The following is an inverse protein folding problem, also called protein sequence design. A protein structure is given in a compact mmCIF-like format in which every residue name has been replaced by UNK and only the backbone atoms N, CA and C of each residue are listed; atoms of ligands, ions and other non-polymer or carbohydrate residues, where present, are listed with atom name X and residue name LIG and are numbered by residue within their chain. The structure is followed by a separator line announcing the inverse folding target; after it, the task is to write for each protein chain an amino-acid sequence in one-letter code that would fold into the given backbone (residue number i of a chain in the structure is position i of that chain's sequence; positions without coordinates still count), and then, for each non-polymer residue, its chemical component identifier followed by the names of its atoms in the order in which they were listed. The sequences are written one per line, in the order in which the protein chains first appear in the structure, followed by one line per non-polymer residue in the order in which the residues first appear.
data_IF_627980021087
#
_entry.id   IF_627980021087
#
_cell.length_a   1.000
_cell.length_b   1.000
_cell.length_c   1.000
_cell.angle_alpha   90.00
_cell.angle_beta   90.00
_cell.angle_gamma   90.00
#
_symmetry.space_group_name_H-M   'P 1'
#
loop_
_entity.id
_entity.type
_entity.pdbx_description
1 polymer ?
#
# COMPACT_ATOMS: atom_id res chain seq x y z
N UNK A 1 11.82 -3.87 -5.87
CA UNK A 1 12.65 -2.93 -6.07
C UNK A 1 13.70 -2.69 -5.51
N UNK A 2 14.29 -2.29 -4.86
CA UNK A 2 15.55 -2.07 -4.20
C UNK A 2 16.43 -2.96 -4.61
N UNK A 3 16.36 -4.32 -4.53
CA UNK A 3 16.85 -5.65 -4.78
C UNK A 3 17.70 -5.73 -5.99
N UNK A 4 16.39 -5.48 -7.21
CA UNK A 4 16.55 -5.15 -8.31
C UNK A 4 17.46 -4.24 -8.80
N UNK A 5 17.28 -3.04 -8.58
CA UNK A 5 17.48 -2.07 -8.76
C UNK A 5 19.20 -2.22 -8.28
N UNK A 6 19.89 -3.02 -7.15
CA UNK A 6 21.32 -3.40 -6.67
C UNK A 6 21.82 -4.26 -7.49
N UNK A 7 20.98 -5.03 -7.85
CA UNK A 7 21.35 -6.20 -8.65
C UNK A 7 21.96 -5.96 -10.23
N UNK A 8 20.96 -5.01 -10.63
CA UNK A 8 21.59 -4.51 -12.18
C UNK A 8 23.24 -3.49 -11.55
N UNK A 9 23.15 -3.03 -10.69
CA UNK A 9 24.34 -2.33 -10.68
C UNK A 9 25.46 -3.18 -10.12
N UNK A 10 25.17 -4.83 -10.59
CA UNK A 10 26.44 -5.73 -10.41
C UNK A 10 27.05 -6.22 -9.09
N UNK A 11 25.86 -6.11 -7.60
CA UNK A 11 26.26 -6.63 -6.68
C UNK A 11 25.18 -8.16 -6.58
N UNK A 12 25.84 -9.20 -6.79
CA UNK A 12 25.60 -10.61 -6.94
C UNK A 12 25.51 -11.32 -5.26
N UNK A 13 24.77 -12.18 -5.15
CA UNK A 13 24.30 -12.98 -4.27
C UNK A 13 25.29 -13.14 -3.08
N UNK A 14 26.63 -13.17 -3.29
CA UNK A 14 27.57 -13.11 -2.61
C UNK A 14 27.28 -11.96 -1.30
N UNK A 15 27.45 -11.01 -2.48
CA UNK A 15 27.29 -8.90 -1.43
C UNK A 15 25.71 -8.78 -1.44
N UNK A 16 24.62 -9.48 -1.83
CA UNK A 16 23.13 -9.13 -1.45
C UNK A 16 22.39 -10.33 -0.96
N UNK A 17 21.70 -10.01 0.14
CA UNK A 17 20.94 -11.06 0.46
C UNK A 17 19.18 -9.97 1.00
N UNK A 18 18.26 -10.55 -0.20
CA UNK A 18 16.71 -10.10 -0.03
C UNK A 18 15.71 -10.79 0.70
N UNK A 19 14.93 -10.79 1.77
CA UNK A 19 14.50 -11.79 2.95
C UNK A 19 13.37 -11.20 3.04
N UNK A 20 12.22 -12.23 2.99
CA UNK A 20 10.92 -11.92 3.25
C UNK A 20 10.00 -12.43 3.70
N UNK A 21 9.34 -12.63 5.17
CA UNK A 21 8.79 -13.24 6.00
C UNK A 21 7.33 -14.13 5.41
N UNK A 22 7.28 -14.07 4.13
CA UNK A 22 6.25 -14.40 3.59
C UNK A 22 6.38 -15.83 2.91
N UNK A 23 5.51 -16.80 2.60
CA UNK A 23 6.17 -18.24 2.24
C UNK A 23 6.28 -17.60 0.43
N UNK A 24 5.51 -17.27 0.10
CA UNK A 24 5.16 -16.99 -1.79
C UNK A 24 5.12 -15.51 -1.89
N UNK A 25 4.76 -15.00 -3.35
CA UNK A 25 4.17 -14.17 -3.98
C UNK A 25 3.46 -13.66 -3.41
N UNK A 26 2.35 -12.31 -3.34
CA UNK A 26 1.16 -12.36 -2.85
C UNK A 26 -0.07 -13.13 -3.72
N UNK A 27 -0.82 -13.79 -3.31
CA UNK A 27 -2.02 -14.48 -3.57
C UNK A 27 -3.22 -13.16 -4.13
N UNK A 28 -3.25 -12.34 -3.31
CA UNK A 28 -3.97 -11.04 -3.11
C UNK A 28 -3.50 -9.74 -2.84
N UNK A 29 -3.17 -8.72 -3.63
CA UNK A 29 -2.51 -7.62 -3.52
C UNK A 29 -3.55 -6.59 -3.05
N UNK A 30 -3.10 -5.82 -2.00
CA UNK A 30 -3.51 -4.76 -1.00
C UNK A 30 -3.57 -3.43 -2.03
N UNK A 31 -2.19 -2.77 -2.68
CA UNK A 31 -2.20 -2.17 -3.61
C UNK A 31 -2.92 -2.20 -4.90
N UNK A 32 -2.93 -1.60 -6.09
CA UNK A 32 -3.25 -1.23 -7.30
C UNK A 32 -2.80 -0.32 -7.91
N UNK A 33 -3.35 0.60 -7.70
CA UNK A 33 -2.73 2.18 -8.16
C UNK A 33 -1.21 2.19 -8.28
N UNK A 34 -1.15 2.27 -9.41
CA UNK A 34 0.50 3.21 -10.05
C UNK A 34 0.36 4.59 -10.50
N UNK A 35 1.14 5.68 -9.97
CA UNK A 35 0.74 7.07 -10.33
C UNK A 35 1.83 7.33 -11.30
N UNK A 36 1.75 8.34 -12.14
CA UNK A 36 2.30 8.45 -13.19
C UNK A 36 3.91 8.81 -13.14
N UNK A 37 4.40 9.13 -11.53
CA UNK A 37 5.51 9.26 -11.41
C UNK A 37 6.53 8.06 -11.32
N UNK A 38 5.34 7.12 -10.78
CA UNK A 38 5.67 5.70 -10.81
C UNK A 38 6.00 4.90 -11.77
N UNK A 39 4.94 4.99 -12.73
CA UNK A 39 5.28 4.35 -14.30
C UNK A 39 6.23 5.03 -15.03
N UNK A 40 6.91 6.21 -14.85
CA UNK A 40 8.07 6.95 -15.53
C UNK A 40 9.46 6.09 -14.24
N UNK A 41 9.39 5.60 -13.49
CA UNK A 41 10.50 4.90 -12.89
C UNK A 41 10.52 3.47 -13.51
N UNK A 42 9.22 2.71 -13.52
CA UNK A 42 8.83 1.56 -14.45
C UNK A 42 9.78 1.57 -15.68
N UNK A 43 9.67 2.73 -16.51
CA UNK A 43 9.91 3.06 -18.32
C UNK A 43 11.28 3.10 -17.82
N UNK A 44 12.14 3.58 -16.90
CA UNK A 44 13.66 3.51 -16.89
C UNK A 44 13.90 2.49 -16.10
N UNK A 45 13.52 1.37 -15.62
CA UNK A 45 13.64 0.38 -15.70
C UNK A 45 13.51 -0.85 -16.44
N UNK A 46 13.16 -0.45 -17.51
CA UNK A 46 12.19 -1.66 -18.72
C UNK A 46 11.38 -2.00 -18.31
N UNK A 47 10.45 -1.88 -17.12
CA UNK A 47 9.51 -2.58 -17.46
C UNK A 47 7.95 -2.33 -17.44
N UNK A 48 7.96 -1.51 -17.58
CA UNK A 48 6.56 -0.99 -17.87
C UNK A 48 5.66 -0.86 -19.27
N UNK A 49 6.81 -1.43 -20.10
CA UNK A 49 5.77 -1.92 -21.59
C UNK A 49 4.67 -3.06 -20.75
N UNK A 50 5.34 -4.13 -20.02
CA UNK A 50 4.79 -5.06 -19.87
C UNK A 50 3.16 -5.04 -18.76
N UNK A 51 3.44 -3.68 -17.48
CA UNK A 51 2.49 -3.49 -16.84
C UNK A 51 1.47 -2.46 -17.94
N UNK A 52 2.06 -1.54 -18.80
CA UNK A 52 1.33 -0.69 -19.36
C UNK A 52 0.17 -1.66 -20.10
N UNK A 53 0.82 -2.79 -21.03
CA UNK A 53 -0.14 -4.15 -21.54
C UNK A 53 -1.42 -4.73 -20.45
N UNK A 54 -1.38 -4.73 -19.95
CA UNK A 54 -1.95 -5.84 -18.61
C UNK A 54 -2.81 -4.93 -17.91
N UNK A 55 -2.39 -3.34 -17.80
CA UNK A 55 -2.99 -2.72 -16.22
C UNK A 55 -4.35 -1.97 -16.81
N UNK A 56 -5.11 -1.76 -15.83
CA UNK A 56 -6.27 -0.71 -16.77
C UNK A 56 -6.22 0.69 -16.86
N UNK A 57 -5.65 1.36 -17.83
CA UNK A 57 -5.90 2.64 -17.18
C UNK A 57 -6.89 4.04 -17.26
N UNK A 58 -6.78 4.51 -16.17
CA UNK A 58 -7.39 5.32 -15.68
C UNK A 58 -7.57 6.73 -15.82
N UNK A 59 -8.32 7.00 -17.55
CA UNK A 59 -8.05 8.30 -17.70
C UNK A 59 -8.96 9.75 -17.26
N UNK A 60 -9.61 9.56 -16.79
CA UNK A 60 -10.65 10.12 -15.79
C UNK A 60 -11.56 9.90 -14.92
N UNK A 61 -11.80 10.96 -14.00
CA UNK A 61 -12.42 10.95 -12.79
C UNK A 61 -13.71 11.18 -12.76
N UNK A 62 -14.90 10.70 -12.55
CA UNK A 62 -16.66 11.16 -12.08
C UNK A 62 -16.57 11.13 -10.82
N UNK A 63 -17.58 12.63 -10.62
CA UNK A 63 -17.94 12.67 -9.56
C UNK A 63 -19.49 12.96 -9.30
N UNK A 64 -19.91 11.86 -8.56
CA UNK A 64 -21.22 11.60 -8.37
C UNK A 64 -22.18 12.03 -6.99
N UNK A 65 -23.04 13.06 -7.21
CA UNK A 65 -23.33 13.58 -5.46
C UNK A 65 -25.11 13.76 -5.28
N UNK A 66 -25.09 13.77 -4.23
CA UNK A 66 -26.98 13.66 -4.09
C UNK A 66 -27.35 14.55 -4.89
N UNK A 67 -28.89 14.17 -5.55
CA UNK A 67 -28.90 15.22 -6.71
C UNK A 67 -29.75 16.14 -5.97
N UNK A 68 -30.41 17.25 -6.56
CA UNK A 68 -31.32 17.93 -6.03
C UNK A 68 -32.90 17.87 -6.58
N UNK A 69 -32.63 17.06 -7.54
CA UNK A 69 -33.85 16.39 -8.72
C UNK A 69 -34.70 15.52 -7.20
N UNK A 70 -35.95 16.31 -7.00
CA UNK A 70 -36.55 15.06 -6.03
C UNK A 70 -36.98 13.46 -6.96
N UNK A 71 -36.44 13.09 -8.04
CA UNK A 71 -36.89 12.28 -8.52
C UNK A 71 -35.38 11.37 -8.65
N UNK A 72 -34.64 11.56 -8.41
CA UNK A 72 -33.01 11.15 -8.27
C UNK A 72 -32.21 11.15 -7.23
N UNK A 73 -31.70 9.91 -6.63
CA UNK A 73 -31.18 9.96 -5.35
C UNK A 73 -29.36 10.84 -5.93
N UNK A 74 -28.59 10.37 -6.37
CA UNK A 74 -27.63 10.69 -7.04
C UNK A 74 -27.61 11.12 -8.33
N UNK A 75 -26.54 12.03 -8.92
CA UNK A 75 -26.37 12.56 -10.12
C UNK A 75 -24.84 12.90 -10.39
N UNK A 76 -24.14 12.92 -11.84
CA UNK A 76 -22.91 12.71 -12.19
C UNK A 76 -22.90 14.42 -12.75
N UNK A 77 -22.24 14.55 -11.22
CA UNK A 77 -22.01 16.13 -11.39
C UNK A 77 -20.97 16.96 -12.51
N UNK A 78 -19.88 16.01 -12.00
CA UNK A 78 -18.28 16.10 -13.04
C UNK A 78 -18.01 15.14 -14.10
N UNK A 79 -16.79 15.29 -14.83
CA UNK A 79 -15.85 14.48 -15.55
C UNK A 79 -14.94 14.97 -15.80
N UNK A 80 -13.90 14.71 -15.31
CA UNK A 80 -12.83 15.70 -15.04
C UNK A 80 -11.04 14.60 -15.70
N UNK A 81 -10.54 15.44 -16.20
CA UNK A 81 -8.74 14.07 -16.39
C UNK A 81 -8.70 13.23 -14.59
N UNK A 82 -8.15 12.63 -15.22
CA UNK A 82 -7.61 11.58 -13.60
C UNK A 82 -6.12 12.47 -13.02
N UNK A 83 -5.65 12.85 -13.81
CA UNK A 83 -3.65 13.77 -13.64
C UNK A 83 -4.42 14.99 -14.29
N UNK A 84 -4.02 15.98 -13.22
CA UNK A 84 -4.18 17.64 -13.65
C UNK A 84 -2.87 17.92 -14.16
N UNK A 85 -1.88 16.97 -13.30
CA UNK A 85 -0.38 17.75 -13.35
C UNK A 85 -0.03 17.40 -14.92
N UNK A 86 0.81 18.19 -15.20
CA UNK A 86 1.68 17.82 -16.46
C UNK A 86 2.30 16.67 -15.72
N UNK A 87 1.98 15.05 -16.57
CA UNK A 87 3.20 14.23 -16.51
C UNK A 87 3.33 13.42 -17.53
N UNK A 88 3.97 12.78 -18.17
CA UNK A 88 4.51 12.08 -19.13
C UNK A 88 3.55 11.11 -19.50
N UNK A 89 3.23 10.22 -18.22
CA UNK A 89 1.89 9.20 -18.12
C UNK A 89 0.49 10.16 -18.15
N UNK A 90 -0.34 10.76 -19.04
CA UNK A 90 -1.66 11.26 -18.26
C UNK A 90 -2.70 10.54 -18.16
N UNK A 91 -2.44 9.39 -17.03
CA UNK A 91 -3.42 8.53 -17.04
C UNK A 91 -2.64 8.10 -15.82
N UNK A 92 -3.24 7.77 -14.67
CA UNK A 92 -2.87 6.53 -13.30
C UNK A 92 -3.55 5.13 -13.73
N UNK A 93 -2.44 4.00 -13.42
CA UNK A 93 -2.50 2.57 -13.85
C UNK A 93 -3.45 2.21 -12.96
N UNK A 94 -4.15 0.91 -13.23
CA UNK A 94 -4.14 -0.03 -12.06
C UNK A 94 -3.97 -1.59 -12.53
N UNK A 95 -3.38 -2.20 -11.33
CA UNK A 95 -2.93 -3.87 -11.46
C UNK A 95 -3.04 -4.24 -10.49
N UNK A 96 -3.19 -5.52 -10.35
CA UNK A 96 -2.48 -6.40 -9.21
C UNK A 96 -1.17 -6.77 -8.65
N UNK A 97 -1.09 -6.16 -7.77
CA UNK A 97 0.31 -5.83 -7.18
C UNK A 97 1.10 -7.05 -7.12
N UNK A 98 0.55 -8.14 -7.16
CA UNK A 98 1.80 -9.58 -7.68
C UNK A 98 1.96 -9.42 -8.75
N UNK A 99 1.14 -8.75 -9.90
CA UNK A 99 2.19 -8.82 -10.96
C UNK A 99 3.37 -7.80 -11.32
N UNK A 100 3.09 -7.06 -10.67
CA UNK A 100 4.47 -6.14 -10.35
C UNK A 100 5.39 -6.47 -9.92
N UNK A 101 5.17 -7.19 -8.64
CA UNK A 101 6.44 -8.25 -7.97
C UNK A 101 6.59 -9.39 -8.71
N UNK A 102 5.94 -10.15 -9.79
CA UNK A 102 6.16 -11.09 -10.42
C UNK A 102 7.73 -10.67 -11.80
N UNK A 103 6.90 -9.32 -12.19
CA UNK A 103 7.71 -8.50 -13.63
C UNK A 103 9.03 -8.48 -12.60
N UNK A 104 9.30 -8.02 -11.61
CA UNK A 104 10.48 -7.79 -10.80
C UNK A 104 11.58 -8.77 -10.83
N UNK A 105 10.55 -9.63 -10.16
CA UNK A 105 11.54 -11.19 -9.58
C UNK A 105 11.59 -11.89 -10.89
N UNK A 106 11.22 -11.76 -11.89
CA UNK A 106 11.54 -12.24 -13.34
C UNK A 106 12.72 -11.70 -13.69
N UNK A 107 12.97 -10.39 -13.41
CA UNK A 107 13.94 -9.76 -14.02
C UNK A 107 15.11 -9.72 -12.89
N UNK A 108 15.19 -10.01 -11.70
CA UNK A 108 16.20 -10.22 -10.47
C UNK A 108 16.36 -11.52 -10.80
N UNK A 109 15.53 -12.43 -11.21
CA UNK A 109 16.23 -13.64 -11.97
C UNK A 109 17.86 -13.58 -13.02
N UNK A 110 17.34 -13.09 -13.62
CA UNK A 110 18.41 -12.41 -14.54
C UNK A 110 19.96 -11.90 -13.97
N UNK A 111 20.26 -11.64 -12.47
CA UNK A 111 21.40 -11.21 -11.54
C UNK A 111 21.42 -12.07 -10.56
N UNK A 112 20.82 -12.84 -10.27
CA UNK A 112 20.62 -13.38 -9.17
C UNK A 112 20.11 -14.63 -9.07
N UNK A 113 20.88 -15.53 -8.80
CA UNK A 113 20.67 -17.24 -9.05
C UNK A 113 19.71 -17.76 -7.81
N UNK A 114 19.45 -16.89 -6.60
CA UNK A 114 19.18 -17.20 -5.05
C UNK A 114 17.72 -16.47 -4.92
N UNK A 115 17.42 -15.52 -5.94
CA UNK A 115 16.29 -14.44 -5.67
C UNK A 115 15.85 -14.27 -4.34
N UNK A 116 14.52 -13.94 -3.99
CA UNK A 116 14.34 -13.65 -2.71
C UNK A 116 14.23 -14.81 -2.02
N UNK A 117 14.63 -14.45 -0.43
CA UNK A 117 14.65 -15.87 0.45
C UNK A 117 12.99 -15.83 1.41
N UNK A 118 12.69 -16.81 1.11
CA UNK A 118 11.33 -16.68 1.14
C UNK A 118 11.11 -17.39 3.36
N UNK A 119 10.11 -17.08 3.92
CA UNK A 119 10.06 -17.57 4.94
C UNK A 119 10.68 -17.27 6.70
N UNK A 120 11.61 -16.05 6.30
CA UNK A 120 12.46 -14.82 6.92
C UNK A 120 12.53 -14.38 7.56
N UNK A 121 11.86 -13.94 8.29
CA UNK A 121 11.70 -12.58 9.09
C UNK A 121 12.80 -12.00 9.99
N UNK A 122 13.27 -10.69 10.29
CA UNK A 122 14.16 -10.49 11.13
C UNK A 122 13.43 -10.75 12.63
N UNK A 123 14.32 -10.67 13.60
CA UNK A 123 13.88 -10.59 15.10
C UNK A 123 14.65 -9.79 15.63
N UNK A 124 15.79 -9.73 15.45
CA UNK A 124 16.56 -8.52 15.93
C UNK A 124 17.61 -8.25 15.13
N UNK A 125 18.09 -6.40 15.60
CA UNK A 125 19.13 -5.78 15.10
C UNK A 125 19.83 -5.00 16.03
N UNK A 126 20.96 -4.86 16.50
CA UNK A 126 22.00 -4.59 17.02
C UNK A 126 23.19 -4.07 15.97
N UNK A 127 23.89 -3.21 16.21
CA UNK A 127 24.71 -2.33 15.96
C UNK A 127 26.12 -2.56 16.55
N UNK A 128 26.90 -3.62 15.97
CA UNK A 128 28.35 -3.52 17.13
C UNK A 128 29.56 -2.60 16.54
N UNK A 129 29.81 -1.61 17.28
CA UNK A 129 30.40 -0.76 17.15
C UNK A 129 31.89 -0.86 17.66
N UNK A 130 32.06 -1.77 18.30
CA UNK A 130 33.11 -2.32 19.08
C UNK A 130 34.30 -3.82 18.50
N UNK A 131 32.96 -4.37 18.11
CA UNK A 131 33.32 -5.15 16.89
C UNK A 131 33.93 -5.51 15.92
N UNK A 132 33.24 -6.22 14.71
CA UNK A 132 34.03 -6.16 13.22
C UNK A 132 33.71 -5.24 12.80
N UNK A 133 34.37 -4.11 12.47
CA UNK A 133 34.46 -2.58 12.19
C UNK A 133 34.20 -2.56 10.23
N UNK A 134 34.54 -3.38 9.89
CA UNK A 134 33.73 -3.74 8.34
C UNK A 134 32.31 -4.18 8.25
N UNK A 135 31.83 -5.00 8.89
CA UNK A 135 30.59 -5.06 8.86
C UNK A 135 29.69 -5.17 10.01
N UNK A 136 29.50 -4.04 10.81
CA UNK A 136 29.52 -3.48 11.71
C UNK A 136 27.72 -4.19 12.54
N UNK A 137 26.36 -4.35 11.80
CA UNK A 137 25.15 -4.61 11.77
C UNK A 137 25.28 -6.06 11.66
N UNK A 138 24.62 -6.11 12.89
CA UNK A 138 24.17 -7.85 13.81
C UNK A 138 22.80 -7.57 13.05
N UNK A 139 22.45 -8.68 12.56
CA UNK A 139 20.82 -8.99 12.17
C UNK A 139 20.69 -10.30 12.58
N UNK A 140 19.97 -10.61 13.65
CA UNK A 140 18.61 -12.25 14.25
C UNK A 140 18.13 -12.33 13.04
N UNK A 141 18.47 -13.26 12.24
CA UNK A 141 16.93 -13.62 11.28
C UNK A 141 16.67 -15.02 11.98
N UNK A 142 15.14 -15.39 11.61
CA UNK A 142 14.66 -16.95 11.90
C UNK A 142 13.78 -17.43 10.37
N UNK A 143 14.39 -18.19 9.80
CA UNK A 143 13.97 -18.75 8.48
C UNK A 143 13.29 -20.45 9.21
N UNK A 144 12.17 -20.58 8.53
CA UNK A 144 11.38 -21.72 9.35
C UNK A 144 11.46 -22.10 10.98
N UNK A 145 11.56 -20.70 11.51
CA UNK A 145 11.57 -20.96 12.74
C UNK A 145 13.16 -21.29 13.53
N UNK A 146 13.99 -21.12 12.55
CA UNK A 146 15.31 -21.73 12.79
C UNK A 146 16.17 -20.23 13.05
N UNK A 147 16.79 -20.05 14.00
CA UNK A 147 17.47 -18.68 14.10
C UNK A 147 18.87 -19.03 13.57
N UNK A 148 19.39 -17.39 13.00
CA UNK A 148 20.66 -17.67 12.28
C UNK A 148 21.18 -16.01 12.48
N UNK A 149 21.98 -15.92 12.97
CA UNK A 149 22.83 -14.65 13.17
C UNK A 149 23.77 -14.35 11.83
N UNK A 150 23.57 -13.10 11.04
CA UNK A 150 24.64 -12.98 9.88
C UNK A 150 25.07 -11.10 10.38
N UNK A 151 26.73 -11.02 9.88
CA UNK A 151 26.67 -9.59 9.78
C UNK A 151 26.54 -9.06 8.72
N UNK A 152 26.07 -7.45 8.55
CA UNK A 152 26.34 -7.06 7.48
C UNK A 152 26.77 -5.63 7.30
N UNK A 153 27.30 -5.11 6.14
CA UNK A 153 27.94 -3.81 6.25
C UNK A 153 26.74 -2.42 6.21
N UNK A 154 25.61 -2.85 5.50
CA UNK A 154 24.21 -2.19 5.53
C UNK A 154 22.75 -3.02 5.73
N UNK A 155 21.95 -2.25 6.32
CA UNK A 155 20.72 -2.86 6.71
C UNK A 155 19.75 -2.08 6.23
N UNK A 156 18.75 -2.40 4.98
CA UNK A 156 17.38 -1.62 4.78
C UNK A 156 16.32 -2.13 5.12
N UNK A 157 15.54 -1.71 6.45
CA UNK A 157 14.46 -2.02 6.82
C UNK A 157 13.23 -1.62 5.67
N UNK A 158 12.85 -2.20 5.05
CA UNK A 158 11.67 -2.62 4.07
C UNK A 158 10.56 -3.57 4.53
N UNK A 159 10.26 -3.76 5.50
CA UNK A 159 9.11 -4.73 6.49
C UNK A 159 8.01 -3.80 6.86
N UNK A 160 7.29 -2.95 6.39
CA UNK A 160 6.44 -2.11 6.44
C UNK A 160 5.94 -1.56 7.83
N UNK A 161 4.85 -1.66 7.67
CA UNK A 161 4.05 -0.43 9.35
C UNK A 161 4.65 -1.00 10.35
N UNK A 162 4.91 -2.56 10.63
CA UNK A 162 5.21 -3.20 11.90
C UNK A 162 6.37 -3.10 12.06
N UNK A 163 7.23 -2.51 11.11
CA UNK A 163 9.21 -2.64 10.63
C UNK A 163 9.52 -2.89 12.29
N UNK A 164 10.16 -4.14 12.65
CA UNK A 164 11.45 -4.80 13.29
C UNK A 164 12.10 -3.73 13.18
N UNK A 165 12.89 -3.70 12.20
CA UNK A 165 14.11 -2.30 12.15
C UNK A 165 14.05 -1.51 12.41
N UNK A 166 13.14 -0.80 12.04
CA UNK A 166 12.92 0.72 12.76
C UNK A 166 12.46 0.62 14.71
N UNK A 167 11.68 -0.83 15.05
CA UNK A 167 11.40 -0.21 16.52
C UNK A 167 13.08 -0.99 16.93
N UNK A 168 13.88 -1.84 16.09
CA UNK A 168 15.23 -1.97 17.05
C UNK A 168 15.75 -0.42 17.23
N UNK A 169 15.87 0.10 16.26
CA UNK A 169 16.38 1.96 16.04
C UNK A 169 16.30 2.83 16.89
N UNK A 170 15.07 2.32 17.54
CA UNK A 170 14.44 3.17 18.79
C UNK A 170 13.36 4.05 17.84
N UNK A 171 12.83 3.96 16.65
CA UNK A 171 12.23 5.03 16.03
C UNK A 171 10.60 4.48 16.37
N UNK A 172 10.02 5.31 16.64
CA UNK A 172 8.14 5.70 17.09
C UNK A 172 8.29 6.48 15.70
N UNK A 173 6.66 5.99 15.28
CA UNK A 173 5.79 6.58 14.14
C UNK A 173 4.64 7.49 14.96
N UNK A 174 4.79 8.68 14.83
CA UNK A 174 3.42 9.41 15.78
C UNK A 174 3.14 10.11 14.44
N UNK A 175 1.75 9.56 14.65
CA UNK A 175 0.46 10.15 14.14
C UNK A 175 -0.93 9.75 14.61
N UNK A 176 -1.79 10.31 14.21
CA UNK A 176 -3.08 9.98 14.67
C UNK A 176 -3.94 9.42 13.78
N UNK A 177 -5.01 7.97 14.52
CA UNK A 177 -5.44 7.64 13.45
C UNK A 177 -6.64 7.91 13.28
N UNK A 178 -7.78 8.02 12.37
CA UNK A 178 -9.33 8.55 12.39
C UNK A 178 -9.93 7.02 12.60
N UNK A 179 -11.02 7.70 12.70
CA UNK A 179 -12.17 6.50 13.39
C UNK A 179 -13.00 5.76 11.70
N UNK A 180 -12.77 6.54 10.74
CA UNK A 180 -13.20 6.11 9.59
C UNK A 180 -12.87 4.56 9.04
N UNK A 181 -13.68 3.73 8.96
CA UNK A 181 -13.61 2.07 8.54
C UNK A 181 -13.85 2.28 7.03
N UNK A 182 -13.11 2.03 6.38
CA UNK A 182 -12.97 1.60 4.57
C UNK A 182 -13.01 -0.10 4.31
N UNK A 183 -14.57 -0.68 3.98
CA UNK A 183 -14.88 -1.44 3.31
C UNK A 183 -14.03 -1.83 2.02
N UNK A 184 -13.08 -2.34 1.47
CA UNK A 184 -12.65 -2.87 0.37
C UNK A 184 -13.27 -4.13 -0.69
N UNK A 185 -13.22 -4.47 -1.68
CA UNK A 185 -13.95 -5.52 -2.29
C UNK A 185 -13.06 -5.34 -3.57
N UNK A 186 -12.46 -6.79 -4.19
CA UNK A 186 -12.69 -6.63 -5.80
C UNK A 186 -13.23 -7.77 -6.00
N UNK A 187 -13.97 -7.66 -7.11
CA UNK A 187 -15.34 -8.40 -7.88
C UNK A 187 -15.38 -7.89 -9.36
N UNK A 188 -15.59 -9.02 -9.80
CA UNK A 188 -16.54 -9.07 -10.82
C UNK A 188 -18.26 -8.53 -10.94
N UNK A 189 -17.90 -7.05 -11.18
CA UNK A 189 -19.16 -6.49 -10.63
C UNK A 189 -20.53 -6.12 -11.78
N UNK A 190 -21.83 -6.76 -11.76
CA UNK A 190 -23.15 -6.97 -12.10
C UNK A 190 -23.84 -5.35 -12.12
N UNK A 191 -23.79 -4.59 -13.15
CA UNK A 191 -24.72 -3.22 -13.02
C UNK A 191 -24.75 -2.93 -14.10
N UNK A 192 -25.97 -1.81 -13.60
CA UNK A 192 -26.60 -0.94 -14.77
C UNK A 192 -26.09 0.58 -14.36
N UNK A 193 -24.46 0.80 -13.48
CA UNK A 193 -24.40 2.34 -13.48
C UNK A 193 -23.47 2.42 -14.68
N UNK A 194 -23.65 3.55 -15.13
CA UNK A 194 -23.02 3.73 -16.32
C UNK A 194 -21.82 4.00 -16.29
N UNK A 195 -21.21 4.33 -15.20
CA UNK A 195 -19.53 4.88 -14.55
C UNK A 195 -18.94 3.50 -14.49
N UNK A 196 -19.20 2.36 -13.98
CA UNK A 196 -18.34 1.32 -12.90
C UNK A 196 -17.03 0.98 -13.64
N UNK A 197 -16.66 1.65 -15.36
CA UNK A 197 -14.95 1.45 -15.99
C UNK A 197 -14.43 2.53 -15.63
N UNK A 198 -15.05 3.94 -15.18
CA UNK A 198 -14.53 4.88 -14.76
C UNK A 198 -14.36 4.71 -13.38
N UNK A 199 -13.13 5.84 -13.41
CA UNK A 199 -12.61 6.08 -11.35
C UNK A 199 -14.33 6.69 -11.46
N UNK A 200 -14.49 6.85 -9.78
CA UNK A 200 -15.87 7.43 -9.24
C UNK A 200 -16.02 7.43 -8.32
N UNK A 201 -15.99 8.71 -7.85
CA UNK A 201 -16.53 9.20 -6.44
C UNK A 201 -17.84 9.52 -6.21
N UNK A 202 -18.52 8.59 -5.28
CA UNK A 202 -19.58 8.60 -5.08
C UNK A 202 -19.86 9.47 -3.69
N UNK A 203 -20.91 9.99 -3.41
CA UNK A 203 -21.78 10.25 -2.15
C UNK A 203 -22.80 10.50 -2.39
N UNK A 204 -23.35 9.91 -1.59
CA UNK A 204 -24.76 9.37 -1.02
C UNK A 204 -25.34 9.77 0.27
N UNK A 205 -26.58 9.65 0.45
CA UNK A 205 -27.09 10.01 2.08
C UNK A 205 -26.98 8.71 2.22
N UNK A 206 -26.89 7.49 1.66
CA UNK A 206 -26.05 5.97 2.47
C UNK A 206 -24.89 6.13 2.95
N UNK A 207 -24.36 6.84 1.98
CA UNK A 207 -22.51 6.59 2.51
C UNK A 207 -21.78 7.21 1.33
N UNK A 208 -20.51 7.00 1.43
CA UNK A 208 -19.49 7.07 -0.29
C UNK A 208 -18.54 6.13 -0.13
N UNK A 209 -18.90 6.18 -1.95
CA UNK A 209 -17.75 4.81 -2.48
C UNK A 209 -17.42 5.50 -3.34
N UNK A 210 -15.80 4.49 -3.56
CA UNK A 210 -15.05 4.66 -4.99
C UNK A 210 -15.08 3.46 -5.49
N UNK A 211 -14.87 3.87 -7.10
CA UNK A 211 -14.91 2.50 -7.62
C UNK A 211 -13.63 3.03 -8.61
N UNK A 212 -12.99 2.01 -8.35
CA UNK A 212 -11.54 1.84 -8.95
C UNK A 212 -11.31 0.66 -9.67
N UNK A 213 -11.86 0.91 -11.50
CA UNK A 213 -11.66 0.36 -12.64
C UNK A 213 -10.49 -0.89 -12.47
N UNK A 214 -10.41 -2.19 -12.35
CA UNK A 214 -9.26 -2.87 -12.75
C UNK A 214 -8.98 -3.20 -13.67
N UNK A 215 -7.77 -4.16 -14.24
CA UNK A 215 -7.55 -4.93 -15.34
C UNK A 215 -8.38 -5.87 -15.36
N UNK A 216 -8.19 -6.95 -16.44
CA UNK A 216 -8.96 -7.89 -17.01
C UNK A 216 -7.67 -9.23 -16.54
N UNK A 217 -9.03 -10.06 -15.56
CA UNK A 217 -8.70 -11.26 -14.83
C UNK A 217 -8.34 -12.52 -16.18
N UNK A 218 -7.79 -13.50 -15.84
CA UNK A 218 -7.68 -14.80 -16.99
C UNK A 218 -9.43 -15.42 -17.70
N UNK A 219 -10.42 -15.19 -16.56
CA UNK A 219 -11.20 -15.64 -17.35
C UNK A 219 -12.13 -14.41 -17.94
N UNK A 220 -11.30 -13.25 -18.39
CA UNK A 220 -11.56 -12.31 -19.70
C UNK A 220 -12.73 -11.29 -19.44
N UNK A 221 -12.87 -11.39 -18.05
CA UNK A 221 -13.89 -10.21 -17.15
C UNK A 221 -13.05 -9.30 -17.02
N UNK A 222 -13.74 -8.03 -16.54
CA UNK A 222 -12.39 -7.21 -15.72
C UNK A 222 -13.16 -6.77 -14.23
N UNK A 223 -12.42 -6.99 -13.94
CA UNK A 223 -12.10 -6.90 -12.36
C UNK A 223 -12.55 -4.96 -11.77
N UNK A 224 -13.59 -4.51 -10.88
CA UNK A 224 -13.40 -3.62 -10.17
C UNK A 224 -13.47 -3.61 -8.23
N UNK A 225 -12.65 -2.84 -8.17
CA UNK A 225 -12.41 -2.38 -6.87
C UNK A 225 -13.28 -1.40 -6.34
N UNK A 226 -14.13 -1.69 -5.28
CA UNK A 226 -14.78 -0.65 -4.55
C UNK A 226 -13.91 -0.76 -3.03
N UNK A 227 -14.28 1.02 -2.62
CA UNK A 227 -13.84 1.40 -1.60
C UNK A 227 -15.20 1.66 -0.91
N UNK A 228 -15.75 1.61 -0.06
CA UNK A 228 -17.47 1.57 0.88
C UNK A 228 -16.78 1.74 2.13
N UNK A 229 -17.07 3.15 2.68
CA UNK A 229 -17.35 3.75 3.46
C UNK A 229 -18.67 3.18 4.81
N UNK A 230 -17.77 2.48 5.45
CA UNK A 230 -18.80 1.72 6.63
C UNK A 230 -19.65 2.71 7.71
N UNK A 231 -20.46 2.65 7.77
CA UNK A 231 -21.18 3.84 9.03
C UNK A 231 -21.06 3.60 10.20
N UNK A 232 -20.72 4.48 11.13
CA UNK A 232 -19.98 4.17 12.01
C UNK A 232 -21.43 3.96 13.21
N UNK A 233 -22.51 2.95 12.91
CA UNK A 233 -23.79 2.56 13.30
C UNK A 233 -23.97 1.21 13.95
N UNK A 234 -22.64 1.01 14.72
CA UNK A 234 -22.01 0.15 15.72
C UNK A 234 -21.45 0.73 16.49
N UNK A 235 -22.46 1.50 17.38
CA UNK A 235 -22.43 2.02 18.52
C UNK A 235 -22.74 0.94 19.51
N UNK A 236 -21.86 0.52 20.85
CA UNK A 236 -21.73 0.20 21.88
C UNK A 236 -23.22 0.47 22.02
N UNK A 237 -23.87 -0.61 22.45
CA UNK A 237 -25.24 -0.28 23.67
C UNK A 237 -24.19 -0.39 25.32
N UNK A 238 -23.88 0.79 25.20
CA UNK A 238 -23.30 1.09 27.00
C UNK A 238 -23.09 2.73 26.75
N UNK A 239 -23.99 3.34 27.21
CA UNK A 239 -23.98 4.81 27.92
C UNK A 239 -22.96 4.57 28.87
N UNK A 240 -22.02 4.60 29.18
CA UNK A 240 -20.84 4.69 30.14
C UNK A 240 -19.34 4.87 29.76
N UNK A 241 -19.33 6.32 29.66
CA UNK A 241 -18.15 6.92 29.17
C UNK A 241 -16.99 6.90 31.20
N UNK A 242 -15.54 6.15 30.74
CA UNK A 242 -14.55 7.10 31.73
C UNK A 242 -13.68 7.48 30.97
N UNK A 243 -13.22 8.44 30.86
CA UNK A 243 -12.40 9.67 30.51
C UNK A 243 -11.30 9.02 30.35
N UNK A 244 -10.21 9.00 29.59
CA UNK A 244 -8.93 9.14 29.19
C UNK A 244 -7.76 7.50 29.30
N UNK A 245 -7.92 7.12 28.32
CA UNK A 245 -6.91 5.76 27.89
C UNK A 245 -6.93 5.52 26.65
N UNK A 246 -5.73 5.50 26.09
CA UNK A 246 -5.88 5.83 24.42
C UNK A 246 -5.89 4.06 24.00
N UNK A 247 -5.97 3.23 25.00
CA UNK A 247 -6.01 1.81 25.24
C UNK A 247 -7.25 0.89 24.52
N UNK A 248 -8.07 1.84 25.17
CA UNK A 248 -9.33 1.29 25.26
C UNK A 248 -9.75 2.02 23.57
N UNK A 249 -9.79 2.81 22.86
CA UNK A 249 -9.91 3.12 21.56
C UNK A 249 -9.48 2.38 20.27
N UNK A 250 -8.26 1.66 20.68
CA UNK A 250 -7.56 0.62 19.40
C UNK A 250 -8.57 -0.41 19.59
N UNK A 251 -8.85 -0.87 20.99
CA UNK A 251 -9.68 -2.38 21.25
C UNK A 251 -11.23 -2.20 20.83
N UNK A 252 -11.39 -1.45 20.77
CA UNK A 252 -12.74 -0.63 20.46
C UNK A 252 -12.74 -0.71 18.66
N UNK A 253 -11.87 -0.01 17.80
CA UNK A 253 -11.63 -0.30 16.49
C UNK A 253 -11.18 -1.54 16.34
N UNK A 254 -10.83 -2.61 17.40
CA UNK A 254 -10.56 -3.42 16.32
C UNK A 254 -11.17 -4.70 16.54
N UNK A 255 -12.49 -4.58 17.58
CA UNK A 255 -13.90 -4.84 17.58
C UNK A 255 -15.06 -4.75 16.72
N UNK A 256 -14.43 -3.49 16.38
CA UNK A 256 -15.68 -2.82 14.87
C UNK A 256 -15.11 -3.48 13.77
N UNK A 257 -13.81 -3.65 13.41
CA UNK A 257 -13.23 -4.38 12.32
C UNK A 257 -13.61 -6.31 12.27
N UNK A 258 -13.59 -6.85 13.35
CA UNK A 258 -14.05 -7.75 13.56
C UNK A 258 -16.12 -8.55 13.21
N UNK A 259 -16.34 -7.09 13.20
CA UNK A 259 -18.49 -6.78 12.93
C UNK A 259 -18.01 -6.96 11.35
N UNK A 260 -17.47 -6.08 10.79
CA UNK A 260 -17.71 -5.96 9.02
C UNK A 260 -17.75 -7.18 8.60
N UNK A 261 -18.52 -7.66 7.52
CA UNK A 261 -18.74 -9.07 6.77
C UNK A 261 -18.73 -8.54 5.15
N UNK A 262 -18.27 -9.16 4.51
CA UNK A 262 -18.29 -8.77 3.19
C UNK A 262 -20.11 -8.69 2.81
N UNK A 263 -21.00 -9.04 3.13
CA UNK A 263 -22.67 -8.93 2.76
C UNK A 263 -22.95 -7.65 3.08
N UNK A 264 -22.20 -7.03 4.27
CA UNK A 264 -22.33 -5.74 4.51
C UNK A 264 -21.36 -4.72 4.03
N UNK A 265 -20.38 -4.76 3.25
CA UNK A 265 -19.40 -4.07 2.20
C UNK A 265 -20.73 -3.76 1.22
N UNK A 266 -21.26 -5.08 0.86
CA UNK A 266 -21.71 -5.34 -0.54
C UNK A 266 -22.85 -4.56 -0.46
N UNK A 267 -23.92 -4.54 0.62
CA UNK A 267 -25.18 -4.11 0.80
C UNK A 267 -25.01 -2.65 0.65
N UNK A 268 -24.47 -2.20 1.63
CA UNK A 268 -24.16 -1.05 1.55
C UNK A 268 -23.46 -0.18 0.20
N UNK A 269 -22.80 -0.86 -0.57
CA UNK A 269 -22.59 -0.20 -1.98
C UNK A 269 -23.69 -0.04 -2.57
N UNK A 270 -24.26 -1.14 -2.75
CA UNK A 270 -25.71 -0.77 -3.51
C UNK A 270 -26.56 -0.08 -3.24
N UNK A 271 -26.88 0.02 -1.67
CA UNK A 271 -27.36 1.48 -1.28
C UNK A 271 -26.77 2.46 -1.75
N UNK A 272 -25.74 2.97 -1.52
CA UNK A 272 -24.93 3.85 -2.05
C UNK A 272 -24.88 4.09 -3.74
N UNK A 273 -24.72 3.37 -4.60
CA UNK A 273 -25.19 3.76 -5.72
C UNK A 273 -26.69 3.78 -5.99
N UNK A 274 -27.76 3.58 -5.59
CA UNK A 274 -29.12 3.87 -5.72
C UNK A 274 -29.56 5.29 -6.90
N UNK A 275 -29.95 4.92 -7.86
CA UNK A 275 -31.27 3.74 -8.44
C UNK A 275 -30.59 2.66 -9.07
N UNK A 276 -29.32 3.04 -9.39
CA UNK A 276 -28.71 2.05 -10.03
C UNK A 276 -28.57 0.37 -8.97
N UNK A 277 -28.44 -0.66 -9.66
CA UNK A 277 -28.28 -2.20 -9.65
C UNK A 277 -26.60 -2.25 -9.05
N UNK A 278 -26.01 -2.82 -8.16
CA UNK A 278 -24.75 -3.28 -7.75
C UNK A 278 -24.83 -4.83 -7.08
N UNK A 279 -24.21 -5.41 -7.84
CA UNK A 279 -23.92 -6.82 -7.63
C UNK A 279 -22.83 -8.18 -7.87
N UNK A 280 -22.15 -8.70 -7.33
CA UNK A 280 -20.91 -9.34 -7.79
C UNK A 280 -21.77 -10.47 -9.45
N UNK A 281 -20.80 -10.63 -9.86
CA UNK A 281 -21.44 -12.09 -10.70
C UNK A 281 -21.32 -13.05 -9.81
N UNK A 282 -21.58 -13.85 -10.13
CA UNK A 282 -21.87 -15.66 -9.36
C UNK A 282 -20.45 -15.85 -9.15
N UNK A 283 -20.21 -15.85 -7.57
CA UNK A 283 -18.86 -16.61 -7.38
C UNK A 283 -17.37 -15.62 -8.17
N UNK A 284 -17.57 -14.96 -8.14
CA UNK A 284 -16.51 -13.74 -8.86
C UNK A 284 -16.08 -12.35 -7.79
N UNK A 285 -16.11 -12.97 -6.76
CA UNK A 285 -15.52 -11.89 -5.52
C UNK A 285 -13.85 -12.55 -5.02
N UNK A 286 -13.09 -11.60 -5.48
CA UNK A 286 -11.86 -12.63 -5.82
C UNK A 286 -10.97 -12.04 -4.34
N UNK A 287 -11.43 -10.96 -3.55
CA UNK A 287 -10.78 -10.55 -2.41
C UNK A 287 -11.61 -9.36 -1.47
N UNK A 288 -11.50 -9.42 -0.40
CA UNK A 288 -12.06 -8.12 0.66
C UNK A 288 -11.23 -8.15 1.47
N UNK A 289 -11.11 -6.89 2.33
CA UNK A 289 -10.55 -6.50 3.25
C UNK A 289 -11.39 -5.00 3.78
N UNK A 290 -11.10 -5.02 5.38
CA UNK A 290 -11.79 -3.90 6.05
C UNK A 290 -10.46 -2.97 6.35
N UNK A 291 -10.46 -1.67 6.28
CA UNK A 291 -9.08 -0.83 6.60
C UNK A 291 -9.68 0.15 7.45
N UNK A 292 -8.85 0.61 8.37
CA UNK A 292 -8.69 1.69 8.84
C UNK A 292 -7.83 2.46 8.35
N UNK A 293 -8.55 3.98 7.84
CA UNK A 293 -7.41 5.35 8.09
C UNK A 293 -6.97 5.58 9.02
N UNK A 294 -5.71 5.28 8.77
CA UNK A 294 -4.33 6.05 9.93
C UNK A 294 -3.60 7.06 9.35
N UNK A 295 -3.17 8.46 9.30
CA UNK A 295 -2.17 9.08 8.73
C UNK A 295 -0.92 9.31 10.08
N UNK A 296 0.22 7.96 9.69
CA UNK A 296 1.27 8.07 10.44
C UNK A 296 2.38 8.48 9.82
N UNK A 297 3.27 9.89 9.99
CA UNK A 297 4.42 10.35 8.69
C UNK A 297 5.10 10.84 9.92
N UNK A 298 5.13 10.86 11.20
CA UNK A 298 6.65 11.26 11.68
C UNK A 298 7.49 10.65 12.30
N UNK A 299 8.84 10.34 12.32
CA UNK A 299 9.46 9.75 13.23
C UNK A 299 9.98 10.84 13.94
N UNK A 300 10.14 10.26 15.32
CA UNK A 300 11.00 11.20 16.35
C UNK A 300 12.07 10.69 16.46
N UNK A 301 12.95 11.26 16.58
CA UNK A 301 14.14 10.97 16.55
C UNK A 301 14.41 11.55 17.95
N UNK A 302 14.39 10.51 19.27
CA UNK A 302 15.40 10.91 20.03
C UNK A 302 16.70 10.26 20.17
N UNK A 303 17.76 11.35 19.68
CA UNK A 303 18.95 11.30 20.24
C UNK A 303 19.81 9.69 19.84
N UNK A 304 20.25 9.37 18.57
CA UNK A 304 21.34 9.19 18.31
C UNK A 304 22.11 9.94 16.79
N UNK A 305 22.57 11.03 17.29
CA UNK A 305 23.57 11.74 16.27
C UNK A 305 24.99 11.68 16.80
N UNK A 306 25.67 11.03 16.29
CA UNK A 306 27.80 11.46 16.33
C UNK A 306 28.28 9.88 15.44
N UNK A 307 28.59 10.84 14.56
CA UNK A 307 29.82 9.61 13.66
C UNK A 307 28.99 9.22 12.43
N UNK A 308 28.75 10.31 11.87
CA UNK A 308 29.02 10.31 10.38
C UNK A 308 29.40 11.31 9.43
N UNK A 309 30.57 11.82 8.66
CA UNK A 309 31.36 12.93 8.52
C UNK A 309 31.95 13.75 9.31
N UNK A 310 33.44 13.24 9.35
CA UNK A 310 34.28 13.46 9.32
C UNK A 310 35.88 12.60 8.64
N UNK A 311 36.27 13.28 7.51
CA UNK A 311 37.19 12.37 7.19
C UNK A 311 37.15 11.76 5.63
N UNK A 312 36.52 12.66 4.67
CA UNK A 312 37.11 12.26 3.32
C UNK A 312 37.32 13.67 2.72
N UNK A 313 38.28 14.35 1.96
CA UNK A 313 38.32 15.27 1.12
C UNK A 313 38.63 14.58 -0.32
N UNK A 314 38.26 15.15 -1.07
CA UNK A 314 38.37 15.67 -2.42
C UNK A 314 37.75 14.61 -3.17
N UNK A 315 36.81 14.71 -4.61
CA UNK A 315 36.30 14.18 -5.49
C UNK A 315 35.06 13.14 -5.55
N UNK A 316 33.92 13.49 -6.29
CA UNK A 316 32.97 12.96 -6.63
C UNK A 316 31.70 12.60 -5.88
N UNK A 317 30.51 13.31 -7.06
CA UNK A 317 29.57 13.26 -7.16
C UNK A 317 28.24 11.97 -6.67
N UNK A 318 27.39 11.64 -6.72
CA UNK A 318 26.12 12.43 -5.91
C UNK A 318 25.66 11.74 -4.89
N UNK A 319 25.45 12.80 -3.63
CA UNK A 319 24.81 12.07 -2.61
C UNK A 319 23.15 12.44 -2.74
N UNK A 320 22.41 11.48 -2.63
CA UNK A 320 20.98 11.33 -2.60
C UNK A 320 21.07 12.20 -1.13
N UNK A 321 20.32 13.59 -1.42
CA UNK A 321 19.68 13.88 -0.60
C UNK A 321 18.09 14.05 -0.19
N UNK A 322 17.72 13.87 1.47
CA UNK A 322 15.94 13.79 1.44
C UNK A 322 16.83 14.37 3.38
N UNK A 323 16.46 15.12 3.45
CA UNK A 323 14.60 16.08 3.56
C UNK A 323 15.94 17.97 3.77
N UNK A 324 15.34 18.78 3.05
CA UNK A 324 15.39 20.17 3.64
C UNK A 324 14.25 20.46 4.95
N UNK A 325 14.73 20.54 5.85
CA UNK A 325 14.12 21.55 7.02
C UNK A 325 14.13 23.03 6.51
N UNK A 326 13.07 23.26 6.44
CA UNK A 326 12.47 24.59 6.43
C UNK A 326 12.43 25.32 8.01
N UNK A 327 13.28 26.21 8.65
CA UNK A 327 12.90 26.68 9.83
C UNK A 327 11.40 27.88 9.62
N UNK A 328 11.02 27.90 11.02
CA UNK A 328 9.96 29.11 10.88
C UNK A 328 10.68 30.37 11.24
N UNK A 329 10.50 31.45 10.26
CA UNK A 329 10.07 32.61 10.54
C UNK A 329 8.82 33.06 11.59
#
# INVERSE_FOLDING_TARGET
MLSLLLSRYGLSDTSLLCIDAKPSTLKSGQADGIQPRTLEVFKSLGISTEIENEACQMWQFAFWNPSSDPNKVIERTSVVPDVIAPARFPYEATIHQGRIERIMETDLLRYSERGIVRNTKIVDVKIDEEGVAEFPVLVTMATDGVEKTVRTKHLVGADGAHSVVRQCMGLRLEGESLDHIWGVVDMVAETDFPDIRRRCGIHSPAGSVMIIPRERISTGEYLTRLYVQVPEDVAPESDQMPNGVEGVKAEDARQRRSKITLEGILKQAADAIKPYSLRPKEDAVDWWAAYQLASVCRLSLLSMTRRALQGFSSLEMPVIHIVRKLAKA
#
